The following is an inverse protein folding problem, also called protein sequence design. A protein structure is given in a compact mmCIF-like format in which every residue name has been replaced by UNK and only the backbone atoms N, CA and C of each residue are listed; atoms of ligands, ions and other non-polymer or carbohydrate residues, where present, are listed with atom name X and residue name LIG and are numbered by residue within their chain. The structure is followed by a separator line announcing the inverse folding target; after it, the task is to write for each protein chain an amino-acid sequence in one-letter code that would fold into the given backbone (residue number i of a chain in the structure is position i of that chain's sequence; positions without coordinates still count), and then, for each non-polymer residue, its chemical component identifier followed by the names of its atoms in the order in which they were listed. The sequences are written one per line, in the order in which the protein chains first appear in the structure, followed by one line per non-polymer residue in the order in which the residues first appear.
data_IF_144740775642
#
_entry.id   IF_144740775642
#
_cell.length_a   1.000
_cell.length_b   1.000
_cell.length_c   1.000
_cell.angle_alpha   90.00
_cell.angle_beta   90.00
_cell.angle_gamma   90.00
#
_symmetry.space_group_name_H-M   'P 1'
#
loop_
_entity.id
_entity.type
_entity.pdbx_description
1 polymer ?
#
# COMPACT_ATOMS: atom_id res chain seq x y z
N UNK A 1 -4.73 -1.04 23.36
CA UNK A 1 -4.44 0.20 22.42
C UNK A 1 -3.37 -0.41 21.38
N UNK A 2 -3.62 -0.58 20.05
CA UNK A 2 -3.32 -0.66 19.08
C UNK A 2 -2.49 0.38 18.71
N UNK A 3 -0.71 -0.44 18.95
CA UNK A 3 0.14 1.01 17.80
C UNK A 3 0.10 0.86 16.97
N UNK A 4 -0.41 1.55 15.81
CA UNK A 4 0.16 1.99 14.17
C UNK A 4 0.84 1.88 13.83
N UNK A 5 1.80 0.97 13.43
CA UNK A 5 3.25 0.76 13.39
C UNK A 5 3.36 2.08 11.96
N UNK A 6 4.43 2.39 11.18
CA UNK A 6 4.99 3.13 10.24
C UNK A 6 3.90 2.89 8.90
N UNK A 7 3.58 3.65 8.20
CA UNK A 7 2.73 3.52 7.38
C UNK A 7 3.82 2.74 5.94
N UNK A 8 3.04 1.78 5.82
CA UNK A 8 4.16 0.51 4.45
C UNK A 8 3.63 1.16 3.02
N UNK A 9 4.48 1.71 2.55
CA UNK A 9 4.00 1.45 0.85
C UNK A 9 4.47 0.33 0.00
N UNK A 10 2.88 0.37 -0.71
CA UNK A 10 3.52 -1.03 -0.99
C UNK A 10 3.18 -0.60 -3.09
N UNK A 11 3.87 -1.69 -3.66
CA UNK A 11 3.30 -1.17 -5.11
C UNK A 11 3.53 -2.13 -5.87
N UNK A 12 1.97 -2.44 -6.98
CA UNK A 12 1.93 -3.04 -7.48
C UNK A 12 2.17 -3.27 -8.88
N UNK A 13 2.82 -3.34 -9.96
CA UNK A 13 2.61 -3.61 -10.99
C UNK A 13 2.23 -4.27 -12.11
N UNK A 14 0.70 -3.35 -12.72
CA UNK A 14 0.17 -3.89 -13.88
C UNK A 14 -0.27 -5.47 -14.16
N UNK A 15 -1.49 -5.47 -13.73
CA UNK A 15 -2.51 -6.82 -13.30
C UNK A 15 -3.12 -6.84 -14.97
N UNK A 16 -3.35 -7.70 -15.69
CA UNK A 16 -3.72 -8.04 -16.78
C UNK A 16 -5.14 -8.89 -16.41
N UNK A 17 -6.35 -8.48 -16.54
CA UNK A 17 -7.50 -9.04 -15.39
C UNK A 17 -8.27 -9.97 -16.31
N UNK A 18 -8.58 -11.39 -16.53
CA UNK A 18 -9.03 -12.49 -17.38
C UNK A 18 -9.73 -13.63 -15.77
N UNK A 19 -10.60 -13.21 -15.60
CA UNK A 19 -11.02 -13.62 -14.81
C UNK A 19 -13.07 -13.63 -15.58
N UNK A 20 -13.52 -14.98 -15.65
CA UNK A 20 -14.84 -15.48 -15.65
C UNK A 20 -14.97 -16.23 -14.47
N UNK A 21 -15.24 -15.06 -13.18
CA UNK A 21 -15.23 -15.91 -11.77
C UNK A 21 -16.95 -15.47 -11.23
N UNK A 22 -17.31 -16.68 -11.24
CA UNK A 22 -18.89 -16.76 -10.38
C UNK A 22 -18.79 -16.60 -8.96
N UNK A 23 -19.71 -15.83 -8.06
CA UNK A 23 -19.39 -15.45 -6.75
C UNK A 23 -19.66 -16.32 -5.84
N UNK A 24 -18.59 -16.64 -4.84
CA UNK A 24 -18.86 -17.69 -3.71
C UNK A 24 -18.31 -16.55 -2.38
N UNK A 25 -19.65 -16.35 -1.22
CA UNK A 25 -19.55 -15.97 -0.45
C UNK A 25 -18.30 -16.58 0.49
N UNK A 26 -18.09 -16.03 1.76
CA UNK A 26 -16.75 -15.98 2.68
C UNK A 26 -17.46 -16.53 3.97
N UNK A 27 -16.34 -17.20 4.67
CA UNK A 27 -16.76 -17.99 5.81
C UNK A 27 -15.47 -17.85 6.26
N UNK A 28 -15.30 -17.75 7.41
CA UNK A 28 -14.34 -17.27 8.70
C UNK A 28 -14.41 -18.89 9.50
N UNK A 29 -12.66 -18.66 9.90
CA UNK A 29 -12.07 -19.55 10.73
C UNK A 29 -10.45 -19.33 11.23
N UNK A 30 -9.99 -19.37 12.52
CA UNK A 30 -8.57 -18.37 12.91
C UNK A 30 -7.99 -19.55 13.15
N UNK A 31 -6.78 -19.27 13.48
CA UNK A 31 -5.87 -19.86 14.62
C UNK A 31 -4.14 -19.67 14.12
N UNK A 32 -3.39 -19.48 15.16
CA UNK A 32 -2.33 -18.44 14.93
C UNK A 32 -0.94 -19.47 15.05
N UNK A 33 0.31 -18.41 14.92
CA UNK A 33 1.54 -18.85 15.22
C UNK A 33 2.41 -19.08 14.38
N UNK A 34 3.54 -18.12 14.24
CA UNK A 34 4.99 -18.12 14.10
C UNK A 34 5.71 -18.88 13.17
N UNK A 35 6.97 -17.93 12.61
CA UNK A 35 7.80 -17.29 12.95
C UNK A 35 8.60 -17.18 11.72
N UNK A 36 9.27 -15.70 12.03
CA UNK A 36 10.48 -14.95 11.66
C UNK A 36 10.37 -15.16 9.98
N UNK A 37 10.23 -13.67 9.88
CA UNK A 37 11.00 -12.88 8.64
C UNK A 37 11.98 -11.51 8.72
N UNK A 38 12.65 -11.39 8.34
CA UNK A 38 13.54 -10.29 8.43
C UNK A 38 12.70 -8.94 8.05
N UNK A 39 12.74 -7.93 8.97
CA UNK A 39 12.61 -6.27 8.50
C UNK A 39 12.80 -5.68 7.82
N UNK A 40 12.16 -5.28 6.60
CA UNK A 40 13.02 -4.35 6.16
C UNK A 40 12.95 -3.26 6.52
N UNK A 41 14.51 -2.32 6.52
CA UNK A 41 14.64 -1.21 6.79
C UNK A 41 14.00 -0.20 6.80
N UNK A 42 12.85 0.59 7.61
CA UNK A 42 12.28 1.33 7.28
C UNK A 42 12.98 2.84 7.47
N UNK A 43 13.25 3.25 6.32
CA UNK A 43 13.95 4.70 6.28
C UNK A 43 13.96 5.44 7.56
N UNK A 44 15.41 5.91 7.92
CA UNK A 44 15.38 6.35 9.62
C UNK A 44 14.82 7.63 9.12
N UNK A 45 13.93 7.75 10.21
CA UNK A 45 13.15 9.21 10.31
C UNK A 45 14.81 10.05 10.56
N UNK A 46 14.48 10.95 9.88
CA UNK A 46 15.81 12.47 9.91
C UNK A 46 15.64 12.30 11.90
N UNK A 47 17.01 11.88 12.53
CA UNK A 47 17.10 12.56 13.56
C UNK A 47 16.83 13.91 13.59
N UNK A 48 16.04 14.37 14.80
CA UNK A 48 16.04 16.02 14.82
C UNK A 48 17.40 16.39 14.77
N UNK A 49 17.28 17.43 13.63
CA UNK A 49 18.82 17.91 13.26
C UNK A 49 19.74 17.41 14.35
N UNK A 50 20.68 16.34 13.76
CA UNK A 50 21.97 15.96 15.10
C UNK A 50 22.70 16.64 16.14
N UNK A 51 22.41 18.27 15.74
CA UNK A 51 22.93 19.31 16.79
C UNK A 51 21.93 20.01 17.24
N UNK A 52 20.72 20.04 17.49
CA UNK A 52 19.88 21.15 17.75
C UNK A 52 19.99 21.09 19.78
N UNK A 53 21.01 20.80 19.77
CA UNK A 53 22.13 21.63 20.60
C UNK A 53 21.96 23.42 20.96
N UNK A 54 20.74 22.45 22.39
CA UNK A 54 20.27 23.69 23.43
C UNK A 54 19.89 25.23 23.15
N UNK A 55 19.10 25.61 23.57
CA UNK A 55 18.54 26.88 23.45
C UNK A 55 19.85 28.06 23.51
N UNK A 56 19.58 28.70 22.08
CA UNK A 56 20.52 30.07 22.04
C UNK A 56 20.21 31.07 21.89
N UNK A 57 20.18 31.23 23.28
CA UNK A 57 19.66 32.40 24.19
C UNK A 57 18.58 32.48 25.30
N UNK A 58 17.54 33.80 26.28
CA UNK A 58 16.97 33.27 26.60
C UNK A 58 15.33 33.14 26.50
N UNK A 59 15.55 33.63 24.80
CA UNK A 59 14.17 33.23 24.52
C UNK A 59 13.97 31.55 23.65
N UNK A 60 14.79 30.86 24.08
CA UNK A 60 14.47 29.50 23.83
C UNK A 60 15.06 29.58 22.19
N UNK A 61 14.79 29.80 21.53
CA UNK A 61 15.19 29.76 19.63
C UNK A 61 16.16 28.86 19.55
N UNK A 62 15.71 28.00 18.82
CA UNK A 62 17.11 26.96 18.27
C UNK A 62 16.98 27.45 16.75
N UNK A 63 18.44 27.39 16.52
CA UNK A 63 19.03 28.37 15.73
C UNK A 63 20.00 27.29 15.03
N UNK A 64 19.73 26.89 13.09
CA UNK A 64 20.59 25.97 12.60
C UNK A 64 21.74 26.21 12.11
N UNK A 65 22.40 25.58 11.08
CA UNK A 65 24.00 26.07 10.97
C UNK A 65 24.15 27.17 9.88
N UNK A 66 22.95 27.22 9.18
CA UNK A 66 22.45 28.49 8.27
C UNK A 66 22.02 29.86 8.95
N UNK A 67 21.61 29.64 10.46
CA UNK A 67 21.32 30.81 11.17
C UNK A 67 20.00 31.18 11.18
N UNK A 68 19.29 29.67 10.73
CA UNK A 68 17.38 29.97 10.46
C UNK A 68 17.06 29.69 12.02
N UNK A 69 15.64 30.03 12.46
CA UNK A 69 15.22 29.31 13.77
C UNK A 69 14.76 27.97 13.00
N UNK A 70 15.13 26.86 13.81
CA UNK A 70 14.56 25.30 13.72
C UNK A 70 13.24 25.10 14.16
N UNK A 71 13.37 25.98 15.06
CA UNK A 71 11.93 25.68 16.63
C UNK A 71 12.39 26.13 17.66
N UNK A 72 11.85 26.51 18.98
CA UNK A 72 11.38 26.60 20.18
C UNK A 72 11.69 25.76 21.12
N UNK A 73 11.84 25.93 22.18
CA UNK A 73 12.09 24.95 23.73
C UNK A 73 11.62 25.29 24.68
N UNK A 74 10.74 26.54 24.47
CA UNK A 74 10.20 27.43 25.80
C UNK A 74 8.37 27.76 25.15
N UNK A 75 8.13 27.58 24.07
CA UNK A 75 6.72 27.94 23.87
C UNK A 75 5.18 26.95 24.68
N UNK A 76 4.15 27.33 24.28
CA UNK A 76 3.36 26.67 25.10
C UNK A 76 3.05 25.07 24.32
N UNK A 77 2.64 24.34 25.30
CA UNK A 77 2.44 22.67 25.04
C UNK A 77 1.09 22.85 24.53
N UNK A 78 1.22 21.47 23.50
CA UNK A 78 0.30 21.27 22.75
C UNK A 78 -0.89 20.18 23.45
N UNK A 79 -1.84 20.47 23.98
CA UNK A 79 -2.97 19.40 24.73
C UNK A 79 -2.97 18.16 24.12
N UNK A 80 -2.96 17.36 24.67
CA UNK A 80 -2.72 15.88 24.66
C UNK A 80 -1.36 15.24 23.42
N UNK A 81 -0.57 15.97 23.32
CA UNK A 81 0.82 15.34 23.01
C UNK A 81 2.10 15.77 23.98
N UNK A 82 3.30 15.44 23.71
CA UNK A 82 4.17 15.27 24.28
C UNK A 82 5.22 16.46 23.99
N UNK A 83 4.59 17.71 22.67
CA UNK A 83 5.07 18.45 21.96
C UNK A 83 4.99 19.70 22.28
N UNK A 84 5.55 20.85 22.53
CA UNK A 84 5.51 22.17 22.29
C UNK A 84 4.48 22.79 20.58
N UNK A 85 4.46 23.79 21.02
CA UNK A 85 4.35 24.50 19.49
C UNK A 85 5.73 24.84 19.22
N UNK A 86 5.94 25.07 17.68
CA UNK A 86 6.98 24.89 17.25
C UNK A 86 8.43 24.18 17.82
N UNK A 87 7.91 22.90 18.57
CA UNK A 87 9.28 22.29 19.00
C UNK A 87 10.37 21.73 18.37
N UNK A 88 11.53 22.13 18.76
CA UNK A 88 12.64 21.88 17.65
C UNK A 88 12.74 20.39 17.91
N UNK A 89 12.22 19.60 19.22
CA UNK A 89 12.99 18.24 19.18
C UNK A 89 11.68 17.39 18.74
N UNK A 90 10.94 17.89 18.04
CA UNK A 90 9.88 17.03 17.75
C UNK A 90 10.41 16.57 15.77
N UNK A 91 10.48 15.25 15.76
CA UNK A 91 11.10 14.42 14.65
C UNK A 91 10.39 15.23 13.13
N UNK A 92 10.91 15.00 12.63
CA UNK A 92 10.83 15.49 11.23
C UNK A 92 10.56 13.89 10.04
N UNK A 93 9.21 14.03 9.39
CA UNK A 93 9.04 12.89 8.84
C UNK A 93 10.64 12.55 7.82
N UNK A 94 10.31 10.82 7.54
CA UNK A 94 11.63 10.88 6.57
C UNK A 94 11.64 11.43 5.45
N UNK A 95 12.97 11.88 4.64
CA UNK A 95 12.61 11.76 3.02
C UNK A 95 12.80 10.93 2.74
N UNK A 96 11.80 10.56 1.55
CA UNK A 96 11.58 9.67 1.01
C UNK A 96 11.46 10.03 -0.44
N UNK A 97 12.71 9.37 -1.58
CA UNK A 97 13.24 9.98 -2.51
C UNK A 97 11.98 9.16 -3.39
N UNK A 98 11.39 9.97 -4.17
CA UNK A 98 10.23 9.68 -4.98
C UNK A 98 10.75 8.21 -6.38
N UNK A 99 9.54 7.73 -6.96
CA UNK A 99 10.12 7.10 -8.21
C UNK A 99 10.74 8.63 -9.40
N UNK A 100 11.43 7.78 -10.41
CA UNK A 100 12.01 8.73 -11.43
C UNK A 100 10.53 9.09 -12.67
N UNK A 101 9.90 7.80 -12.58
CA UNK A 101 8.96 8.06 -13.89
C UNK A 101 7.30 8.07 -12.97
N UNK A 102 6.21 8.11 -13.32
CA UNK A 102 5.01 8.12 -13.04
C UNK A 102 4.82 5.95 -13.17
N UNK A 103 4.64 5.78 -12.18
CA UNK A 103 4.14 4.43 -11.64
C UNK A 103 5.75 3.65 -11.09
N UNK A 104 6.60 3.95 -10.99
CA UNK A 104 8.55 3.34 -10.41
C UNK A 104 8.17 3.65 -8.90
N UNK A 105 7.80 2.90 -8.14
CA UNK A 105 8.03 2.87 -6.79
C UNK A 105 9.11 3.67 -5.59
N UNK A 106 8.39 4.72 -5.15
CA UNK A 106 9.09 5.40 -4.18
C UNK A 106 10.74 4.41 -3.44
N UNK A 107 11.90 5.20 -2.70
CA UNK A 107 13.13 4.41 -1.88
C UNK A 107 12.38 3.83 -1.08
N UNK A 108 11.28 4.16 -0.09
CA UNK A 108 10.69 3.24 0.92
C UNK A 108 9.69 2.14 0.64
N UNK A 109 9.30 2.11 -1.00
CA UNK A 109 8.12 1.07 -0.74
C UNK A 109 8.54 -0.23 -0.84
N UNK A 110 7.46 -1.00 -0.74
CA UNK A 110 8.07 -2.86 -0.70
C UNK A 110 7.49 -2.69 -2.23
N UNK A 111 8.08 -3.42 -3.23
CA UNK A 111 7.35 -3.83 -4.47
C UNK A 111 7.53 -5.33 -4.34
N UNK A 112 5.89 -5.55 -4.56
CA UNK A 112 5.53 -6.43 -4.60
C UNK A 112 5.64 -7.17 -6.03
N UNK A 113 5.47 -6.79 -7.62
CA UNK A 113 6.17 -6.93 -8.59
C UNK A 113 6.66 -5.83 -9.53
N UNK A 114 7.91 -6.62 -9.70
CA UNK A 114 9.10 -5.82 -10.68
C UNK A 114 9.24 -5.83 -12.03
N UNK A 115 8.45 -6.72 -12.56
CA UNK A 115 7.99 -7.59 -13.97
C UNK A 115 8.31 -8.57 -14.21
N UNK A 116 9.06 -9.30 -13.06
CA UNK A 116 10.40 -10.46 -13.00
C UNK A 116 9.27 -11.68 -12.38
N UNK A 117 8.99 -11.80 -11.19
CA UNK A 117 7.92 -12.98 -11.02
C UNK A 117 7.06 -12.98 -9.77
N UNK A 118 6.59 -13.80 -9.30
CA UNK A 118 5.31 -13.68 -8.30
C UNK A 118 5.99 -14.22 -6.82
N UNK A 119 7.34 -14.09 -6.83
CA UNK A 119 7.86 -14.04 -5.06
C UNK A 119 6.81 -13.31 -4.21
N UNK A 120 6.47 -12.54 -4.49
CA UNK A 120 5.73 -11.39 -3.16
C UNK A 120 4.40 -12.12 -3.05
N UNK A 121 3.98 -13.29 -3.85
CA UNK A 121 2.59 -13.34 -4.10
C UNK A 121 2.46 -14.83 -3.62
N UNK A 122 1.54 -15.75 -3.11
CA UNK A 122 0.80 -16.67 -2.98
C UNK A 122 -0.75 -17.22 -3.64
N UNK A 123 -0.73 -18.36 -3.73
CA UNK A 123 -2.07 -18.99 -3.82
C UNK A 123 -2.61 -19.32 -2.55
N UNK A 124 -3.63 -18.97 -1.84
CA UNK A 124 -4.22 -19.89 -0.53
C UNK A 124 -4.87 -21.26 -0.92
N UNK A 125 -3.96 -22.12 -0.58
CA UNK A 125 -4.88 -23.74 -0.74
C UNK A 125 -5.24 -23.92 0.58
N UNK A 126 -6.40 -23.93 1.08
CA UNK A 126 -7.12 -24.32 2.38
C UNK A 126 -6.40 -23.72 3.41
N UNK A 127 -5.48 -22.46 3.38
CA UNK A 127 -4.89 -22.10 4.71
C UNK A 127 -3.54 -22.51 4.37
N UNK A 128 -2.45 -22.99 3.23
CA UNK A 128 -1.32 -22.91 2.98
C UNK A 128 -1.17 -22.28 1.83
N UNK A 129 -0.07 -21.29 2.16
CA UNK A 129 0.76 -20.70 1.11
C UNK A 129 1.58 -21.29 0.39
N UNK A 130 1.01 -21.42 -0.83
CA UNK A 130 1.68 -22.13 -2.04
C UNK A 130 2.49 -21.31 -2.90
N UNK A 131 3.16 -21.54 -3.69
CA UNK A 131 3.49 -20.56 -4.61
C UNK A 131 2.09 -20.13 -6.07
N UNK A 132 2.44 -18.85 -6.33
CA UNK A 132 1.82 -18.11 -7.40
C UNK A 132 1.54 -18.56 -8.36
N UNK A 133 0.67 -19.24 -9.15
CA UNK A 133 0.51 -19.99 -10.69
C UNK A 133 0.09 -19.19 -11.66
N UNK A 134 0.31 -17.74 -11.63
CA UNK A 134 -0.36 -17.03 -12.36
C UNK A 134 0.62 -16.39 -13.73
N UNK A 135 0.32 -16.93 -15.15
CA UNK A 135 1.60 -16.21 -15.88
C UNK A 135 1.87 -15.13 -15.67
N UNK A 136 3.34 -14.74 -15.52
CA UNK A 136 4.16 -13.74 -15.83
C UNK A 136 5.00 -13.55 -17.72
N UNK A 137 4.56 -12.50 -18.31
CA UNK A 137 4.93 -12.33 -19.15
C UNK A 137 5.04 -10.86 -19.78
N UNK A 138 6.48 -10.39 -20.25
CA UNK A 138 6.62 -8.91 -20.78
C UNK A 138 6.45 -7.96 -19.31
N UNK A 139 7.16 -8.29 -18.79
CA UNK A 139 7.03 -7.01 -17.35
C UNK A 139 5.83 -6.94 -17.00
N UNK A 140 4.75 -7.67 -17.31
CA UNK A 140 3.26 -7.96 -16.35
C UNK A 140 3.22 -9.23 -15.93
N UNK A 141 1.82 -9.82 -15.52
CA UNK A 141 1.20 -10.90 -14.86
C UNK A 141 -0.08 -10.65 -15.55
N UNK A 142 -0.49 -12.20 -15.99
CA UNK A 142 -2.33 -12.28 -16.15
C UNK A 142 -3.03 -13.17 -15.03
N UNK A 143 -4.38 -12.60 -14.99
CA UNK A 143 -4.83 -13.82 -14.20
C UNK A 143 -4.88 -15.04 -14.31
N UNK A 144 -4.30 -16.45 -14.10
CA UNK A 144 -4.45 -17.56 -13.91
C UNK A 144 -5.92 -17.71 -14.35
N UNK A 145 -6.46 -18.27 -15.37
CA UNK A 145 -7.89 -18.23 -15.46
C UNK A 145 -8.67 -20.24 -14.89
N UNK A 146 -9.15 -19.84 -13.90
CA UNK A 146 -9.31 -21.45 -13.16
C UNK A 146 -8.47 -21.63 -12.33
N UNK A 147 -7.64 -21.17 -11.68
CA UNK A 147 -6.20 -21.09 -10.39
C UNK A 147 -6.83 -20.10 -9.28
N UNK A 148 -7.55 -19.72 -9.62
CA UNK A 148 -8.08 -18.94 -8.28
C UNK A 148 -7.51 -17.55 -7.80
N UNK A 149 -7.73 -16.61 -6.88
CA UNK A 149 -6.97 -16.02 -6.44
C UNK A 149 -5.71 -15.62 -5.80
N UNK A 150 -4.78 -14.90 -5.94
CA UNK A 150 -3.87 -14.84 -5.52
C UNK A 150 -3.81 -14.10 -4.23
N UNK A 151 -2.79 -14.13 -3.43
CA UNK A 151 -2.84 -12.72 -2.44
C UNK A 151 -1.06 -12.24 -2.15
N UNK A 152 -0.97 -11.69 -1.64
CA UNK A 152 0.39 -11.43 -0.68
C UNK A 152 1.12 -11.93 0.07
N UNK A 153 2.33 -12.68 -0.13
CA UNK A 153 2.63 -13.34 1.31
C UNK A 153 2.78 -12.45 2.46
N UNK A 154 3.29 -10.94 2.75
CA UNK A 154 2.87 -10.61 3.44
C UNK A 154 1.40 -10.29 3.84
N UNK A 155 1.76 -9.79 5.17
CA UNK A 155 0.00 -8.85 5.88
C UNK A 155 0.29 -7.44 6.42
N UNK A 156 -0.41 -6.68 5.35
CA UNK A 156 -0.70 -5.25 5.87
C UNK A 156 -1.42 -4.85 6.37
N UNK A 157 -1.16 -3.80 7.21
CA UNK A 157 -2.17 -2.55 7.68
C UNK A 157 -2.54 -1.47 7.39
N UNK A 158 -2.28 -0.19 7.48
CA UNK A 158 -2.03 0.68 6.89
C UNK A 158 -1.20 0.74 6.04
N UNK A 159 -1.50 1.08 4.57
CA UNK A 159 -0.36 1.37 3.35
C UNK A 159 -1.74 2.29 2.38
N UNK A 160 0.20 2.90 1.92
CA UNK A 160 -0.44 3.59 0.57
C UNK A 160 -0.18 2.40 -0.58
N UNK A 161 -1.28 1.91 -1.70
CA UNK A 161 -1.22 0.91 -2.28
C UNK A 161 -0.89 1.46 -4.05
N UNK A 162 -0.15 1.25 -4.96
CA UNK A 162 0.04 1.35 -6.26
C UNK A 162 -0.63 0.29 -7.03
N UNK A 163 -1.58 -0.01 -8.08
CA UNK A 163 -1.53 -0.74 -8.59
C UNK A 163 -2.19 0.10 -9.79
N UNK A 164 -1.58 -0.39 -11.16
CA UNK A 164 -1.78 -0.46 -12.60
C UNK A 164 -2.48 -1.91 -12.66
N UNK A 165 -3.36 -1.63 -13.90
CA UNK A 165 -4.22 -3.16 -14.85
C UNK A 165 -4.59 -2.40 -15.90
N UNK A 166 -4.75 -3.55 -16.68
CA UNK A 166 -4.92 -3.71 -18.00
C UNK A 166 -6.16 -4.62 -18.39
N UNK A 167 -7.68 -4.44 -19.09
CA UNK A 167 -8.60 -5.24 -19.39
C UNK A 167 -8.47 -6.16 -20.49
N UNK A 168 -8.58 -7.05 -20.64
CA UNK A 168 -8.35 -8.06 -22.04
C UNK A 168 -8.64 -7.26 -23.33
N UNK A 169 -7.86 -7.46 -24.59
CA UNK A 169 -7.75 -6.31 -25.48
C UNK A 169 -8.99 -6.72 -26.50
N UNK A 170 -9.29 -8.39 -25.96
CA UNK A 170 -10.57 -8.67 -26.95
C UNK A 170 -12.10 -8.03 -26.09
N UNK A 171 -13.19 -7.21 -26.23
CA UNK A 171 -14.23 -7.00 -26.17
C UNK A 171 -15.17 -8.16 -25.73
N UNK A 172 -15.53 -8.61 -24.51
CA UNK A 172 -16.42 -9.62 -24.68
C UNK A 172 -16.54 -9.59 -23.20
N UNK A 173 -18.46 -9.90 -23.26
CA UNK A 173 -19.54 -9.38 -22.05
C UNK A 173 -19.82 -8.80 -21.76
N UNK A 174 -20.51 -8.19 -21.52
CA UNK A 174 -21.40 -6.71 -20.67
C UNK A 174 -21.22 -6.87 -18.96
N UNK A 175 -21.62 -5.80 -18.86
CA UNK A 175 -21.40 -5.28 -17.49
C UNK A 175 -20.37 -5.83 -16.37
N UNK A 176 -20.74 -6.87 -15.55
CA UNK A 176 -19.43 -7.25 -14.14
C UNK A 176 -19.17 -8.87 -15.18
N UNK A 177 -19.64 -9.02 -16.87
CA UNK A 177 -19.35 -9.87 -17.38
C UNK A 177 -18.06 -9.95 -18.44
N UNK A 178 -17.42 -8.56 -18.00
CA UNK A 178 -16.54 -7.70 -18.80
C UNK A 178 -15.01 -7.35 -17.99
N UNK A 179 -14.40 -8.12 -18.60
CA UNK A 179 -12.59 -7.29 -18.07
C UNK A 179 -13.13 -7.73 -16.43
N UNK A 180 -13.62 -8.40 -15.53
CA UNK A 180 -14.04 -8.31 -13.69
C UNK A 180 -12.75 -8.82 -13.45
N UNK A 181 -12.38 -8.24 -12.31
CA UNK A 181 -11.39 -8.49 -11.08
C UNK A 181 -11.19 -7.66 -9.80
N UNK A 182 -10.61 -7.70 -8.87
CA UNK A 182 -10.80 -6.80 -7.78
C UNK A 182 -9.70 -6.55 -7.11
N UNK A 183 -8.45 -5.76 -6.46
CA UNK A 183 -8.37 -5.28 -5.52
C UNK A 183 -8.67 -5.38 -4.11
N UNK A 184 -8.52 -6.58 -3.27
CA UNK A 184 -8.81 -6.83 -1.77
C UNK A 184 -8.33 -6.65 -0.64
N UNK A 185 -8.27 -5.07 -0.28
CA UNK A 185 -7.69 -4.79 0.97
C UNK A 185 -7.81 -5.66 2.29
N UNK A 186 -7.06 -5.78 2.90
CA UNK A 186 -7.20 -7.17 4.11
C UNK A 186 -7.92 -7.79 3.89
N UNK A 187 -8.10 -8.71 3.05
CA UNK A 187 -9.23 -9.84 2.75
C UNK A 187 -10.81 -9.20 3.13
N UNK A 188 -11.28 -7.93 3.02
CA UNK A 188 -12.57 -7.72 3.24
C UNK A 188 -12.56 -6.86 2.34
N UNK A 189 -12.22 -5.55 1.79
CA UNK A 189 -12.89 -4.63 1.05
C UNK A 189 -12.56 -4.66 -0.46
N UNK A 190 -12.98 -4.62 -1.19
CA UNK A 190 -12.99 -4.85 -2.74
C UNK A 190 -12.78 -3.33 -3.65
N UNK A 191 -11.48 -3.07 -4.48
CA UNK A 191 -11.81 -2.14 -4.93
C UNK A 191 -12.09 -2.87 -6.39
N UNK A 192 -12.78 -2.20 -6.87
CA UNK A 192 -13.02 -3.07 -8.58
C UNK A 192 -12.81 -2.95 -9.63
N UNK A 193 -12.29 -4.00 -9.83
CA UNK A 193 -11.58 -3.99 -11.19
C UNK A 193 -12.28 -4.32 -12.60
N UNK A 194 -12.91 -3.64 -13.42
CA UNK A 194 -13.67 -3.57 -14.42
C UNK A 194 -13.54 -2.86 -15.31
N UNK A 195 -13.43 -3.57 -16.50
CA UNK A 195 -13.81 -2.84 -18.04
C UNK A 195 -15.54 -2.22 -18.44
N UNK A 196 -15.11 -0.71 -17.53
CA UNK A 196 -16.15 -0.16 -17.72
C UNK A 196 -16.18 1.16 -18.40
N UNK A 197 -15.59 0.87 -19.46
CA UNK A 197 -15.44 1.86 -20.82
C UNK A 197 -16.99 1.13 -21.83
N UNK A 198 -17.64 2.56 -22.41
CA UNK A 198 -19.07 1.96 -23.03
C UNK A 198 -19.85 0.60 -22.42
N UNK A 199 -19.58 0.48 -21.02
CA UNK A 199 -19.99 -0.75 -20.38
C UNK A 199 -20.90 -0.37 -19.60
N UNK A 200 -21.79 -0.16 -19.38
CA UNK A 200 -23.06 0.04 -18.02
C UNK A 200 -22.97 -1.26 -17.63
N UNK A 201 -22.88 -0.56 -16.09
CA UNK A 201 -23.45 -1.84 -14.95
C UNK A 201 -23.79 -0.92 -13.66
N UNK A 202 -24.12 -1.55 -12.52
CA UNK A 202 -24.24 -0.66 -11.29
C UNK A 202 -22.90 -0.25 -10.65
N UNK A 203 -23.81 0.96 -10.30
CA UNK A 203 -22.64 2.07 -9.94
C UNK A 203 -21.92 1.72 -8.67
N UNK A 204 -22.54 1.03 -7.69
CA UNK A 204 -21.43 0.66 -6.78
C UNK A 204 -20.95 -0.55 -7.03
N UNK A 205 -20.84 -1.15 -8.31
CA UNK A 205 -19.68 -2.05 -8.74
C UNK A 205 -19.14 -2.02 -10.34
N UNK A 206 -19.14 -0.31 -10.64
CA UNK A 206 -17.96 -0.27 -12.09
C UNK A 206 -16.97 -0.02 -11.20
N UNK A 207 -15.57 0.05 -12.10
CA UNK A 207 -14.35 0.16 -11.79
C UNK A 207 -13.96 1.56 -10.57
N UNK A 208 -13.27 1.42 -9.77
CA UNK A 208 -13.10 2.14 -8.73
C UNK A 208 -13.42 2.16 -7.77
N UNK A 209 -14.83 1.62 -7.89
CA UNK A 209 -15.77 1.37 -6.50
C UNK A 209 -15.48 0.59 -5.47
N UNK A 210 -15.66 0.65 -4.06
CA UNK A 210 -15.94 -0.11 -3.01
C UNK A 210 -16.99 -0.82 -3.11
N UNK A 211 -16.56 -2.09 -3.97
CA UNK A 211 -17.66 -2.91 -4.30
C UNK A 211 -18.80 -3.04 -3.44
N UNK A 212 -20.01 -2.90 -4.01
CA UNK A 212 -21.48 -2.92 -3.37
C UNK A 212 -21.96 -1.95 -2.21
N UNK A 213 -20.82 -0.98 -1.91
CA UNK A 213 -20.63 -0.03 -1.29
C UNK A 213 -21.09 1.50 -1.68
N UNK A 214 -20.03 2.08 -1.89
CA UNK A 214 -19.86 3.17 -2.68
C UNK A 214 -18.83 3.25 -4.38
N UNK A 215 -19.72 4.12 -5.14
CA UNK A 215 -19.48 4.44 -6.59
C UNK A 215 -18.46 4.87 -6.92
#
# INVERSE_FOLDING_TARGET
MARFGPRVQAVLFTVVAWSLATLVPAAQGGGAQSSGSSSPQAGAAQPAPADAGRPQGPDGRVVGPNGEVLGYTNLAEIPGTPWRIHDAARPHPPIVAPGERPGDPPADAIVLFDGGDLSAWAHDRKGQLVDAEWPVRDGYFETGAGTGSIRTRESFGSVQLHVEFATPPEVTGFSQGRGNSGVILMGRYEIQVLDSYDNVTYADGQAAAIYGEYP
#
